data_IF_647882836595
#
_entry.id   IF_647882836595
#
_cell.length_a   1.000
_cell.length_b   1.000
_cell.length_c   1.000
_cell.angle_alpha   90.00
_cell.angle_beta   90.00
_cell.angle_gamma   90.00
#
_symmetry.space_group_name_H-M   'P 1'
#
loop_
_entity.id
_entity.type
_entity.pdbx_description
1 polymer ?
#
# COMPACT_ATOMS: atom_id res chain seq x y z
N UNK A 1 15.92 -21.94 12.80
CA UNK A 1 14.84 -21.44 13.93
C UNK A 1 13.95 -20.17 13.13
N UNK A 2 12.55 -20.31 12.79
CA UNK A 2 12.30 -19.00 11.90
C UNK A 2 12.45 -18.15 12.52
N UNK A 3 12.73 -16.48 12.28
CA UNK A 3 12.59 -15.42 12.88
C UNK A 3 11.06 -15.10 13.25
N UNK A 4 10.97 -14.29 13.88
CA UNK A 4 9.61 -13.38 14.41
C UNK A 4 9.24 -12.52 13.18
N UNK A 5 9.89 -12.09 11.93
CA UNK A 5 9.21 -11.83 11.06
C UNK A 5 9.12 -12.30 10.01
N UNK A 6 9.86 -13.64 9.87
CA UNK A 6 9.23 -14.68 8.71
C UNK A 6 8.10 -15.17 9.51
N UNK A 7 7.69 -15.42 10.65
CA UNK A 7 5.98 -16.05 11.13
C UNK A 7 5.21 -15.17 10.84
N UNK A 8 5.27 -13.80 11.26
CA UNK A 8 4.68 -12.82 10.76
C UNK A 8 4.30 -12.19 9.64
N UNK A 9 4.90 -12.61 8.80
CA UNK A 9 4.76 -12.37 7.47
C UNK A 9 4.13 -13.19 6.77
N UNK A 10 4.39 -14.53 6.96
CA UNK A 10 4.01 -15.69 6.26
C UNK A 10 2.89 -16.75 7.09
N UNK A 11 1.96 -17.05 6.77
CA UNK A 11 1.07 -18.34 6.90
C UNK A 11 2.23 -19.68 7.87
N UNK A 12 1.55 -20.27 8.77
CA UNK A 12 2.11 -21.15 9.09
C UNK A 12 2.77 -22.56 8.33
N UNK A 13 1.88 -22.46 6.66
CA UNK A 13 2.03 -23.12 5.73
C UNK A 13 3.08 -22.58 4.63
N UNK A 14 3.35 -21.39 5.06
CA UNK A 14 3.79 -20.22 3.95
C UNK A 14 3.12 -19.98 2.61
N UNK A 15 1.77 -20.80 2.51
CA UNK A 15 1.11 -20.13 1.59
C UNK A 15 0.15 -18.66 1.33
N UNK A 16 0.31 -17.81 2.20
CA UNK A 16 -0.20 -16.29 2.70
C UNK A 16 0.83 -15.74 2.96
N UNK A 17 0.98 -14.42 1.99
CA UNK A 17 2.09 -13.61 2.74
C UNK A 17 0.98 -11.99 3.00
N UNK A 18 1.21 -12.53 4.30
CA UNK A 18 0.51 -11.01 5.60
C UNK A 18 0.32 -9.69 4.99
N UNK A 19 1.75 -9.85 4.91
CA UNK A 19 2.02 -7.94 4.53
C UNK A 19 1.45 -7.91 3.20
N UNK A 20 1.69 -8.31 2.18
CA UNK A 20 0.80 -8.65 0.57
C UNK A 20 -0.53 -8.06 1.17
N UNK A 21 -1.19 -9.19 1.83
CA UNK A 21 -2.76 -8.85 2.19
C UNK A 21 -2.89 -8.28 2.95
N UNK A 22 -2.15 -7.12 3.68
CA UNK A 22 -2.52 -6.03 4.17
C UNK A 22 -2.39 -4.94 3.46
N UNK A 23 -1.84 -4.86 2.42
CA UNK A 23 -2.02 -3.68 1.39
C UNK A 23 -2.93 -3.98 0.58
N UNK A 24 -3.18 -5.55 0.12
CA UNK A 24 -4.20 -5.53 -0.24
C UNK A 24 -5.91 -4.45 0.04
N UNK A 25 -5.65 -5.28 1.25
CA UNK A 25 -6.84 -4.87 2.19
C UNK A 25 -7.41 -3.28 2.35
N UNK A 26 -6.02 -2.53 2.47
CA UNK A 26 -6.02 -0.98 2.25
C UNK A 26 -6.18 -1.02 0.67
N UNK A 27 -6.01 -1.06 -0.47
CA UNK A 27 -6.46 -0.81 -1.76
C UNK A 27 -8.13 -0.73 -2.24
N UNK A 28 -8.38 -1.91 -1.03
CA UNK A 28 -10.08 -2.45 -1.54
C UNK A 28 -10.56 -1.48 -0.53
N UNK A 29 -10.79 -1.45 0.79
CA UNK A 29 -11.25 -0.68 1.19
C UNK A 29 -11.03 1.31 0.71
N UNK A 30 -9.92 1.66 -0.02
CA UNK A 30 -9.75 2.82 -0.30
C UNK A 30 -10.84 3.19 -1.10
N UNK A 31 -11.09 2.22 -2.53
CA UNK A 31 -12.61 1.88 -3.06
C UNK A 31 -13.11 2.90 -2.70
N UNK A 32 -14.04 2.48 -1.69
CA UNK A 32 -15.56 2.53 -0.86
C UNK A 32 -14.99 3.90 -0.54
N UNK A 33 -13.75 4.71 0.11
CA UNK A 33 -13.89 5.96 0.20
C UNK A 33 -14.71 6.49 0.93
N UNK A 34 -15.66 5.91 2.39
CA UNK A 34 -16.47 6.42 3.48
C UNK A 34 -16.53 6.38 4.64
N UNK A 35 -17.19 6.48 5.32
CA UNK A 35 -16.79 6.46 6.99
C UNK A 35 -16.54 4.78 7.44
N UNK A 36 -17.67 3.94 6.70
CA UNK A 36 -17.66 2.37 6.87
C UNK A 36 -15.94 2.08 6.39
N UNK A 37 -15.64 2.50 5.79
CA UNK A 37 -13.76 2.18 5.22
C UNK A 37 -12.89 2.51 5.82
N UNK A 38 -13.14 3.65 6.48
CA UNK A 38 -11.91 4.23 7.18
C UNK A 38 -12.02 3.45 8.63
N UNK A 39 -13.22 3.17 9.24
CA UNK A 39 -13.40 2.67 10.60
C UNK A 39 -13.77 1.27 10.16
N UNK A 40 -13.21 -0.06 8.87
CA UNK A 40 -12.30 -1.12 8.86
C UNK A 40 -10.82 -1.06 8.85
N UNK A 41 -10.53 -0.18 7.92
CA UNK A 41 -9.02 0.34 8.36
C UNK A 41 -8.83 0.42 9.21
N UNK A 42 -9.35 1.08 10.17
CA UNK A 42 -8.60 1.28 11.65
C UNK A 42 -8.53 0.36 12.56
N UNK A 43 -9.43 -0.73 12.20
CA UNK A 43 -9.06 -1.79 12.64
C UNK A 43 -8.67 -2.96 12.11
N UNK A 44 -8.61 -2.87 10.90
CA UNK A 44 -7.28 -3.45 9.87
C UNK A 44 -5.62 -3.39 10.55
N UNK A 45 -5.54 -1.89 10.47
CA UNK A 45 -4.16 -1.78 11.21
C UNK A 45 -3.44 -1.81 12.16
N UNK A 46 -5.03 -1.63 13.67
CA UNK A 46 -4.77 -2.00 14.65
C UNK A 46 -4.11 -3.26 14.86
N UNK A 47 -4.92 -4.48 13.88
CA UNK A 47 -5.15 -5.84 14.33
C UNK A 47 -3.78 -5.94 13.41
N UNK A 48 -3.05 -5.42 12.44
CA UNK A 48 -1.80 -5.47 11.96
C UNK A 48 -0.91 -5.40 12.53
N UNK A 49 -0.96 -4.23 13.35
CA UNK A 49 0.36 -3.89 14.51
C UNK A 49 0.38 -4.63 15.75
N UNK A 50 -1.03 -5.28 15.82
CA UNK A 50 -0.77 -5.95 16.94
C UNK A 50 -0.27 -7.88 16.66
N UNK A 51 -0.81 -8.00 15.65
CA UNK A 51 -0.33 -9.08 15.13
C UNK A 51 1.14 -9.06 14.80
N UNK A 52 1.64 -8.25 14.52
CA UNK A 52 3.00 -8.10 13.96
C UNK A 52 4.14 -6.89 14.83
N UNK A 53 3.37 -6.81 16.25
CA UNK A 53 4.00 -6.48 17.31
C UNK A 53 5.75 -7.07 17.50
N UNK A 54 5.76 -8.05 17.92
CA UNK A 54 7.10 -8.94 17.74
C UNK A 54 7.95 -8.70 17.18
N UNK A 55 7.64 -8.91 15.65
CA UNK A 55 8.87 -8.57 14.37
C UNK A 55 9.16 -7.38 14.31
N UNK A 56 8.19 -6.22 14.67
CA UNK A 56 8.62 -5.01 14.73
C UNK A 56 9.59 -4.91 15.80
N UNK A 57 9.82 -5.55 17.38
CA UNK A 57 10.42 -5.34 18.25
C UNK A 57 11.82 -5.90 17.76
N UNK A 58 11.75 -6.98 17.44
CA UNK A 58 12.90 -8.26 17.10
C UNK A 58 13.96 -7.02 15.99
N UNK A 59 13.34 -6.44 14.96
CA UNK A 59 13.93 -5.33 14.39
C UNK A 59 13.27 -4.30 12.97
N UNK A 60 13.15 -2.86 13.71
CA UNK A 60 11.92 -1.94 13.31
C UNK A 60 12.59 -2.01 11.31
N UNK A 61 13.81 -1.89 11.31
CA UNK A 61 14.43 -1.62 10.12
C UNK A 61 13.91 -2.84 9.03
N UNK A 62 14.40 -3.87 9.44
CA UNK A 62 13.99 -5.10 8.92
C UNK A 62 12.15 -5.45 8.41
N UNK A 63 11.85 -5.52 9.53
CA UNK A 63 10.17 -5.04 9.54
C UNK A 63 9.93 -4.08 8.53
N UNK A 64 10.22 -2.55 8.62
CA UNK A 64 9.78 -1.99 7.33
C UNK A 64 10.38 -1.80 5.71
N UNK A 65 11.56 -2.61 5.78
CA UNK A 65 11.44 -3.39 4.66
C UNK A 65 11.17 -4.54 3.81
N UNK A 66 10.32 -5.23 4.91
CA UNK A 66 9.68 -6.39 4.03
C UNK A 66 8.29 -6.01 3.93
N UNK A 67 7.61 -4.62 4.50
CA UNK A 67 6.59 -3.87 4.39
C UNK A 67 6.80 -3.62 3.19
N UNK A 68 7.36 -2.63 3.05
CA UNK A 68 7.91 -2.02 1.19
C UNK A 68 8.31 -3.06 0.53
N UNK A 69 8.51 -4.30 0.70
CA UNK A 69 8.61 -5.15 -0.17
C UNK A 69 7.69 -5.59 -0.53
N UNK A 70 6.66 -5.75 0.37
CA UNK A 70 5.26 -6.21 0.01
C UNK A 70 4.59 -5.96 -0.55
N UNK A 71 4.77 -3.78 -0.10
CA UNK A 71 4.00 -2.94 -1.34
C UNK A 71 4.52 -3.03 -2.63
N UNK A 72 6.13 -3.17 -3.18
CA UNK A 72 6.38 -3.15 -4.06
C UNK A 72 5.78 -5.05 -5.12
N UNK A 73 5.64 -5.76 -4.15
CA UNK A 73 5.29 -7.03 -4.88
C UNK A 73 3.07 -6.59 -5.28
N UNK A 74 2.94 -6.24 -4.02
CA UNK A 74 1.43 -5.48 -4.81
C UNK A 74 1.72 -4.90 -5.83
N UNK A 75 2.24 -3.55 -5.96
CA UNK A 75 2.50 -3.43 -7.10
C UNK A 75 3.21 -3.45 -8.69
N UNK A 76 3.68 -4.39 -8.37
CA UNK A 76 4.07 -5.61 -9.36
C UNK A 76 3.28 -6.23 -10.40
N UNK A 77 2.46 -6.70 -9.42
CA UNK A 77 0.96 -7.49 -9.42
C UNK A 77 0.32 -6.48 -10.30
N UNK A 78 -0.06 -5.40 -10.15
CA UNK A 78 -1.25 -4.50 -11.09
C UNK A 78 -0.42 -4.28 -12.35
N UNK A 79 0.54 -4.44 -12.80
CA UNK A 79 0.92 -4.03 -13.95
C UNK A 79 0.86 -5.27 -15.08
N UNK A 80 1.10 -7.05 -14.23
CA UNK A 80 0.97 -8.23 -14.79
C UNK A 80 -0.45 -8.62 -14.63
N UNK A 81 -1.24 -8.67 -14.04
CA UNK A 81 -2.24 -9.44 -14.00
C UNK A 81 -3.63 -9.27 -14.93
N UNK A 82 -3.57 -9.83 -15.81
CA UNK A 82 -4.97 -9.35 -17.08
C UNK A 82 -6.02 -8.80 -16.37
N UNK A 83 -6.37 -9.63 -15.08
CA UNK A 83 -7.56 -8.64 -14.59
C UNK A 83 -7.93 -7.45 -13.91
N UNK A 84 -6.70 -7.21 -13.57
CA UNK A 84 -6.27 -5.38 -13.12
C UNK A 84 -6.12 -5.03 -14.36
N UNK A 85 -5.65 -4.96 -15.62
CA UNK A 85 -5.46 -4.47 -16.30
C UNK A 85 -6.57 -4.23 -17.40
N UNK A 86 -7.59 -5.03 -17.27
CA UNK A 86 -8.71 -4.56 -18.33
C UNK A 86 -9.86 -4.11 -17.93
N UNK A 87 -10.59 -3.12 -18.59
CA UNK A 87 -11.76 -2.80 -18.33
C UNK A 87 -13.13 -4.09 -18.81
N UNK A 88 -13.93 -3.37 -18.49
CA UNK A 88 -15.92 -4.20 -19.16
C UNK A 88 -15.26 -5.99 -18.83
N UNK A 89 -15.59 -6.45 -17.88
CA UNK A 89 -15.32 -7.69 -17.60
C UNK A 89 -14.30 -8.57 -18.85
N UNK A 90 -12.95 -7.88 -18.91
CA UNK A 90 -11.65 -8.24 -19.61
C UNK A 90 -11.87 -8.26 -20.90
N UNK A 91 -12.94 -7.84 -21.56
CA UNK A 91 -12.99 -7.33 -22.80
C UNK A 91 -12.00 -6.59 -23.34
N UNK A 92 -11.45 -5.14 -22.85
CA UNK A 92 -11.13 -4.25 -23.06
C UNK A 92 -9.27 -4.09 -22.41
N UNK A 93 -8.57 -4.42 -22.65
CA UNK A 93 -7.07 -4.27 -21.93
C UNK A 93 -6.70 -2.58 -22.37
N UNK A 94 -6.71 -2.11 -20.90
CA UNK A 94 -6.15 -0.98 -20.40
C UNK A 94 -5.00 -0.30 -21.39
N UNK A 95 -5.04 1.14 -22.18
CA UNK A 95 -3.60 1.72 -22.32
C UNK A 95 -2.67 1.47 -21.45
N UNK A 96 -1.47 1.40 -21.64
CA UNK A 96 -0.44 2.27 -20.46
C UNK A 96 -1.10 3.36 -19.85
N UNK A 97 -1.43 4.07 -20.34
CA UNK A 97 -2.06 5.68 -19.55
C UNK A 97 -2.80 5.71 -19.05
N UNK A 98 -3.45 4.82 -19.36
CA UNK A 98 -4.98 4.64 -18.10
C UNK A 98 -4.86 3.77 -17.15
N UNK A 99 -4.04 2.81 -17.44
CA UNK A 99 -3.33 2.00 -16.34
C UNK A 99 -2.69 2.79 -15.29
N UNK A 100 -1.49 3.46 -15.93
CA UNK A 100 -0.94 4.64 -14.85
C UNK A 100 -1.55 5.16 -14.06
N UNK A 101 -2.89 5.99 -15.23
CA UNK A 101 -3.64 6.68 -14.17
C UNK A 101 -4.53 6.11 -12.95
N UNK A 102 -5.13 4.88 -13.12
CA UNK A 102 -5.33 3.91 -12.39
C UNK A 102 -4.96 3.77 -10.84
N UNK A 103 -3.75 3.35 -11.55
CA UNK A 103 -2.58 3.25 -10.18
C UNK A 103 -1.94 4.30 -9.24
N UNK A 104 -1.72 5.39 -10.17
CA UNK A 104 -1.81 6.91 -9.11
C UNK A 104 -3.06 7.03 -8.42
N UNK A 105 -4.26 6.57 -9.23
CA UNK A 105 -5.61 7.01 -8.47
C UNK A 105 -5.47 6.19 -7.12
N UNK A 106 -5.31 5.00 -7.36
CA UNK A 106 -5.26 4.13 -6.21
C UNK A 106 -4.02 4.14 -4.88
N UNK A 107 -3.15 4.47 -5.47
CA UNK A 107 -2.25 4.67 -4.83
C UNK A 107 -2.56 6.14 -3.46
N UNK A 108 -2.76 6.87 -4.42
CA UNK A 108 -3.15 8.47 -3.57
C UNK A 108 -4.54 8.31 -3.23
N UNK A 109 -5.37 6.96 -3.23
CA UNK A 109 -6.60 7.03 -2.26
C UNK A 109 -6.22 6.07 -1.24
N UNK A 110 -5.13 5.10 -1.52
CA UNK A 110 -4.92 4.34 -0.31
C UNK A 110 -4.23 5.36 0.65
N UNK A 111 -3.18 6.62 0.38
CA UNK A 111 -2.41 7.09 1.01
C UNK A 111 -3.50 8.24 2.23
N UNK A 112 -4.54 8.58 1.56
CA UNK A 112 -5.46 9.45 1.75
C UNK A 112 -6.40 8.40 3.10
N UNK A 113 -6.38 7.40 2.63
CA UNK A 113 -7.31 6.23 3.78
C UNK A 113 -6.52 6.14 4.97
N UNK A 114 -5.15 5.56 4.57
CA UNK A 114 -4.69 6.00 5.81
C UNK A 114 -4.30 7.04 6.48
N UNK A 115 -4.17 8.14 5.95
CA UNK A 115 -4.10 9.64 6.88
C UNK A 115 -5.65 9.32 7.76
N UNK A 116 -6.47 9.24 6.86
CA UNK A 116 -8.19 9.45 7.68
C UNK A 116 -8.07 8.24 8.76
N UNK A 117 -7.70 6.98 8.65
CA UNK A 117 -7.68 6.61 9.56
C UNK A 117 -7.14 6.72 11.22
N UNK A 118 -6.37 7.46 10.60
CA UNK A 118 -5.51 8.90 12.09
C UNK A 118 -5.28 7.48 13.09
N UNK A 119 -4.09 6.17 12.72
CA UNK A 119 -3.98 5.35 14.16
C UNK A 119 -2.69 6.29 14.72
N UNK A 120 -2.46 6.46 15.88
CA UNK A 120 -2.06 7.10 16.29
C UNK A 120 -0.72 6.09 17.16
N UNK A 121 0.22 5.38 15.83
CA UNK A 121 1.12 4.87 16.38
C UNK A 121 2.83 5.13 15.41
N UNK A 122 3.44 5.01 15.98
CA UNK A 122 4.69 5.69 15.09
C UNK A 122 4.99 5.13 14.05
N UNK A 123 4.85 3.43 14.31
CA UNK A 123 5.15 2.58 12.98
C UNK A 123 3.89 2.48 12.08
N UNK A 124 2.77 3.27 12.18
CA UNK A 124 1.70 3.04 11.19
C UNK A 124 2.12 4.38 10.68
N UNK A 125 2.13 5.59 11.09
CA UNK A 125 2.77 6.50 10.16
C UNK A 125 3.91 6.35 9.56
N UNK A 126 4.33 5.57 9.38
CA UNK A 126 5.63 5.02 7.95
C UNK A 126 4.76 4.28 6.84
N UNK A 127 2.90 3.98 7.20
CA UNK A 127 2.44 3.31 6.00
C UNK A 127 2.28 3.95 4.70
N UNK A 128 2.04 5.39 4.88
CA UNK A 128 1.92 6.25 3.13
C UNK A 128 2.92 6.24 2.88
N UNK A 129 4.29 6.47 3.40
CA UNK A 129 5.57 6.38 3.00
C UNK A 129 5.79 5.20 2.54
N UNK A 130 5.86 3.76 2.89
CA UNK A 130 5.99 2.62 2.74
C UNK A 130 5.60 2.10 1.30
N UNK A 131 4.61 2.55 0.97
CA UNK A 131 3.36 2.31 0.17
C UNK A 131 3.88 2.81 -1.06
N UNK A 132 4.27 4.39 -1.15
CA UNK A 132 4.79 5.11 -2.11
C UNK A 132 6.01 4.78 -2.39
N UNK A 133 7.09 4.42 -1.06
CA UNK A 133 8.23 4.19 -1.77
C UNK A 133 8.20 2.40 -2.48
N UNK A 134 7.31 1.90 -2.27
CA UNK A 134 7.22 0.41 -2.62
C UNK A 134 6.57 0.70 -4.81
N UNK A 135 5.56 1.60 -4.04
CA UNK A 135 5.27 1.85 -6.02
C UNK A 135 6.21 2.77 -6.51
N UNK A 136 6.76 3.10 -6.30
CA UNK A 136 8.21 3.88 -6.91
C UNK A 136 9.44 3.11 -6.95
N UNK A 137 9.54 1.80 -6.92
CA UNK A 137 10.46 0.88 -6.79
C UNK A 137 10.30 0.00 -7.82
N UNK A 138 8.97 0.02 -8.43
CA UNK A 138 8.15 -0.45 -9.57
C UNK A 138 8.17 0.56 -10.59
N UNK A 139 7.59 1.44 -10.21
CA UNK A 139 7.53 2.37 -11.77
C UNK A 139 8.58 3.90 -11.43
N UNK A 140 9.76 3.74 -11.47
CA UNK A 140 10.59 5.14 -11.08
C UNK A 140 10.28 5.96 -12.06
N UNK A 141 9.42 5.96 -12.92
CA UNK A 141 9.32 7.22 -14.19
C UNK A 141 7.83 7.93 -13.59
N UNK A 142 7.29 6.95 -12.85
CA UNK A 142 5.94 7.73 -12.13
C UNK A 142 6.10 8.83 -11.34
N UNK A 143 7.07 9.03 -11.01
CA UNK A 143 7.12 10.56 -10.16
C UNK A 143 6.25 11.70 -10.18
N UNK A 144 6.82 12.42 -11.65
CA UNK A 144 5.95 12.91 -11.96
C UNK A 144 4.15 13.43 -12.00
N UNK A 145 3.80 11.74 -12.53
CA UNK A 145 2.18 11.46 -12.48
C UNK A 145 1.94 10.93 -10.89
N UNK A 146 2.43 10.46 -10.07
CA UNK A 146 2.09 10.30 -8.51
C UNK A 146 1.99 11.97 -8.20
N UNK A 147 3.21 12.88 -8.41
CA UNK A 147 3.11 14.49 -8.10
C UNK A 147 1.85 14.85 -8.56
N UNK A 148 1.10 14.76 -9.64
CA UNK A 148 -0.29 15.12 -10.19
C UNK A 148 -1.05 14.96 -9.69
N UNK A 149 -0.99 13.67 -9.33
CA UNK A 149 -2.02 12.98 -9.08
C UNK A 149 -2.57 13.33 -7.14
N UNK A 150 -1.62 13.54 -6.50
CA UNK A 150 -1.50 14.08 -5.02
C UNK A 150 -1.95 15.45 -5.12
N UNK A 151 -1.51 16.67 -6.12
CA UNK A 151 -2.26 17.85 -6.07
C UNK A 151 -3.90 17.56 -5.57
N UNK A 152 -4.74 16.98 -6.33
CA UNK A 152 -5.97 16.67 -5.92
C UNK A 152 -6.38 16.33 -4.65
N UNK A 153 -5.48 15.81 -3.46
CA UNK A 153 -5.16 15.08 -2.38
C UNK A 153 -4.73 16.09 -1.60
N UNK A 154 -4.65 17.19 -1.09
CA UNK A 154 -3.88 18.26 0.01
C UNK A 154 -3.29 17.64 1.12
N UNK A 155 -3.78 16.66 1.81
CA UNK A 155 -2.94 16.14 3.24
C UNK A 155 -2.60 14.86 2.70
N UNK A 156 -2.21 13.76 1.46
CA UNK A 156 -1.83 13.02 0.80
C UNK A 156 -0.53 13.67 0.41
N UNK A 157 -0.52 14.59 -0.43
CA UNK A 157 0.27 15.65 -0.95
C UNK A 157 1.42 15.98 -0.13
N UNK A 158 1.00 16.43 1.32
CA UNK A 158 2.01 16.74 2.92
C UNK A 158 2.61 15.54 3.02
N UNK A 159 2.13 14.59 3.41
CA UNK A 159 2.55 13.19 3.97
C UNK A 159 3.12 12.78 3.38
N UNK A 160 3.61 12.97 1.53
CA UNK A 160 4.64 11.68 1.06
C UNK A 160 5.05 12.63 -0.24
N UNK A 161 4.80 13.79 -0.95
CA UNK A 161 4.96 14.28 -1.62
C UNK A 161 6.19 14.65 -1.81
N UNK A 162 7.41 15.05 -0.84
CA UNK A 162 8.60 14.82 -0.75
C UNK A 162 9.60 13.68 -1.56
N UNK A 163 8.59 12.58 -1.60
CA UNK A 163 9.51 11.52 -2.64
C UNK A 163 9.17 11.39 -3.77
N UNK A 164 8.20 12.65 -4.36
CA UNK A 164 7.92 12.50 -5.96
C UNK A 164 9.20 14.19 -6.20
N UNK A 165 9.95 14.23 -5.85
CA UNK A 165 10.95 15.10 -6.32
C UNK A 165 10.40 16.81 -6.55
N UNK A 166 11.09 17.98 -6.56
CA UNK A 166 10.60 18.82 -7.10
C UNK A 166 10.34 19.09 -8.55
#
# INVERSE_FOLDING_TARGET
>A
MVSALERARYSKDGRADRFLGFWLNMAVEARGGGHAEVKRATRTINRFLSDTADAFAEGPDAYFAELRDAAARFWRTTQTDPAYSSSLFGLQRLTPERLLDKVMTEATSTVALLLAANVERDTARQFPRLLVEGLLDVLPDAKQHLRVALTQRPEALEAVGYLTGE
#
